data_IF_761539572570
#
_entry.id   IF_761539572570
#
_cell.length_a   1.000
_cell.length_b   1.000
_cell.length_c   1.000
_cell.angle_alpha   90.00
_cell.angle_beta   90.00
_cell.angle_gamma   90.00
#
_symmetry.space_group_name_H-M   'P 1'
#
loop_
_entity.id
_entity.type
_entity.pdbx_description
1 polymer ?
#
# COMPACT_ATOMS: atom_id res chain seq x y z
N UNK A 1 10.10 3.54 -19.32
CA UNK A 1 9.69 4.61 -18.73
C UNK A 1 11.03 3.48 -17.30
N UNK A 2 12.07 3.73 -17.16
CA UNK A 2 12.54 3.28 -15.81
C UNK A 2 12.00 4.14 -14.50
N UNK A 3 10.90 3.63 -13.99
CA UNK A 3 10.70 4.54 -12.77
C UNK A 3 12.03 4.20 -11.67
N UNK A 4 12.64 5.12 -11.38
CA UNK A 4 13.78 5.12 -10.52
C UNK A 4 12.94 5.86 -9.18
N UNK A 5 12.45 4.82 -7.87
CA UNK A 5 12.11 5.43 -6.84
C UNK A 5 13.62 5.22 -5.84
N UNK A 6 13.75 6.64 -5.32
CA UNK A 6 14.75 6.71 -4.12
C UNK A 6 14.11 6.25 -2.69
N UNK A 7 13.73 6.26 -2.49
CA UNK A 7 12.83 5.74 -1.47
C UNK A 7 11.53 4.71 -1.11
N UNK A 8 11.51 3.99 -0.74
CA UNK A 8 10.55 2.90 -0.76
C UNK A 8 9.63 2.99 0.85
N UNK A 9 8.44 3.13 0.25
CA UNK A 9 7.19 2.83 2.03
C UNK A 9 6.42 1.48 1.91
N UNK A 10 6.76 0.18 2.68
CA UNK A 10 6.15 -0.74 2.67
C UNK A 10 5.39 -1.01 4.11
N UNK A 11 3.96 -1.27 3.75
CA UNK A 11 3.45 -2.31 4.95
C UNK A 11 2.63 -3.49 4.59
N UNK A 12 2.84 -4.54 5.78
CA UNK A 12 2.92 -5.48 5.95
C UNK A 12 1.49 -5.51 6.64
N UNK A 13 0.78 -6.75 6.61
CA UNK A 13 -0.19 -7.54 7.08
C UNK A 13 -0.14 -8.99 7.59
N UNK A 14 0.51 -9.48 8.58
CA UNK A 14 0.39 -10.73 8.70
C UNK A 14 -0.70 -10.86 9.81
N UNK A 15 -1.42 -10.53 10.15
CA UNK A 15 -2.69 -10.22 10.55
C UNK A 15 -3.80 -11.68 9.45
N UNK A 16 -4.49 -12.56 10.40
CA UNK A 16 -5.30 -12.87 9.75
C UNK A 16 -6.76 -12.19 9.26
N UNK A 17 -6.79 -11.09 9.87
CA UNK A 17 -7.79 -10.06 9.88
C UNK A 17 -6.93 -8.43 8.80
N UNK A 18 -8.54 -7.81 8.61
CA UNK A 18 -7.58 -6.45 7.54
C UNK A 18 -7.66 -5.74 8.90
N UNK A 19 -6.30 -4.74 8.74
CA UNK A 19 -5.90 -4.16 10.22
C UNK A 19 -6.41 -2.53 9.34
N UNK A 20 -6.93 -1.75 9.74
CA UNK A 20 -6.97 -0.25 10.01
C UNK A 20 -5.55 0.63 10.28
N UNK A 21 -4.89 1.26 9.33
CA UNK A 21 -3.84 2.16 9.27
C UNK A 21 -3.68 3.29 9.01
N UNK A 22 -3.18 4.34 9.50
CA UNK A 22 -3.18 5.68 8.87
C UNK A 22 -1.29 5.79 9.17
N UNK A 23 -1.03 5.97 7.77
CA UNK A 23 0.75 6.34 7.87
C UNK A 23 1.03 7.51 8.20
N UNK A 24 2.26 7.35 9.20
CA UNK A 24 2.54 8.82 9.45
C UNK A 24 3.24 9.97 8.80
N UNK A 25 2.79 10.04 7.04
CA UNK A 25 3.58 10.13 6.09
C UNK A 25 3.35 11.72 6.16
N UNK A 26 4.65 12.33 5.94
CA UNK A 26 5.02 13.77 6.10
C UNK A 26 5.30 14.45 4.23
N UNK A 27 5.42 13.25 3.83
CA UNK A 27 5.79 13.87 2.30
C UNK A 27 4.25 13.30 1.02
N UNK A 28 4.41 14.22 0.43
CA UNK A 28 2.83 14.18 -0.76
C UNK A 28 4.07 13.35 -1.75
N UNK A 29 3.19 12.30 -2.45
CA UNK A 29 3.55 11.66 -3.87
C UNK A 29 4.07 10.42 -3.31
N UNK A 30 3.90 9.45 -2.74
CA UNK A 30 4.09 7.91 -2.57
C UNK A 30 3.04 7.67 -3.46
N UNK A 31 3.87 6.88 -4.97
CA UNK A 31 2.99 6.17 -6.07
C UNK A 31 2.94 4.37 -5.77
N UNK A 32 1.65 3.89 -5.77
CA UNK A 32 1.82 2.45 -5.22
C UNK A 32 2.91 1.55 -6.45
N UNK A 33 3.55 0.47 -5.81
CA UNK A 33 4.22 0.00 -6.93
C UNK A 33 4.18 -1.58 -7.13
N UNK A 34 3.75 -2.47 -5.27
CA UNK A 34 3.28 -3.49 -6.27
C UNK A 34 2.22 -3.63 -4.77
N UNK A 35 0.97 -4.15 -4.80
CA UNK A 35 0.25 -4.09 -3.84
C UNK A 35 -0.34 -6.34 -4.36
N UNK A 36 0.11 -6.92 -3.23
CA UNK A 36 0.07 -8.59 -3.41
C UNK A 36 -1.25 -9.12 -3.33
N UNK A 37 -2.31 -7.97 -2.62
CA UNK A 37 -3.98 -8.28 -2.74
C UNK A 37 -4.90 -7.41 -4.07
N UNK A 38 -3.91 -7.14 -4.83
CA UNK A 38 -4.33 -6.39 -5.90
C UNK A 38 -4.72 -7.57 -6.77
N UNK A 39 -5.75 -8.76 -7.05
CA UNK A 39 -5.95 -9.43 -7.52
C UNK A 39 -6.82 -9.27 -9.28
N UNK A 40 -6.20 -9.39 -9.97
CA UNK A 40 -6.76 -10.40 -11.09
C UNK A 40 -7.20 -12.02 -10.85
N UNK A 41 -6.05 -12.32 -9.99
CA UNK A 41 -5.80 -14.03 -9.96
C UNK A 41 -6.32 -14.13 -8.10
N UNK A 42 -5.47 -13.87 -7.49
CA UNK A 42 -5.92 -14.54 -5.90
C UNK A 42 -6.29 -13.32 -4.27
N UNK A 43 -7.15 -12.20 -4.63
CA UNK A 43 -7.73 -11.91 -3.47
C UNK A 43 -8.69 -10.93 -3.56
N UNK A 44 -9.24 -11.05 -2.64
CA UNK A 44 -10.07 -9.55 -2.54
C UNK A 44 -9.88 -8.09 -3.07
N UNK A 45 -10.43 -7.53 -3.72
CA UNK A 45 -9.75 -6.50 -4.32
C UNK A 45 -9.49 -5.41 -3.26
N UNK A 46 -8.16 -4.98 -3.98
CA UNK A 46 -7.56 -4.07 -2.97
C UNK A 46 -8.31 -2.65 -2.88
N UNK A 47 -8.50 -2.17 -2.17
CA UNK A 47 -8.96 -0.47 -1.75
C UNK A 47 -8.06 -0.08 -2.03
N UNK A 48 -7.01 -0.15 -1.93
CA UNK A 48 -5.57 0.82 -1.57
C UNK A 48 -5.75 1.82 -2.55
N UNK A 49 -5.25 3.24 -2.28
CA UNK A 49 -5.27 3.92 -4.05
C UNK A 49 -3.93 4.26 -3.97
N UNK A 50 -3.71 4.11 -5.67
CA UNK A 50 -2.57 4.76 -6.81
C UNK A 50 -1.45 5.59 -5.96
N UNK A 51 -2.11 6.45 -5.30
CA UNK A 51 -1.05 7.71 -4.39
C UNK A 51 -1.76 7.53 -3.00
N UNK A 52 -0.77 7.33 -1.65
CA UNK A 52 -1.35 7.60 -0.92
C UNK A 52 -1.32 9.49 -0.46
N UNK A 53 -2.34 9.88 0.80
CA UNK A 53 -2.39 11.15 0.92
C UNK A 53 -2.18 11.27 2.38
N UNK A 54 -1.69 12.60 3.19
CA UNK A 54 -1.63 12.16 4.19
C UNK A 54 -2.38 11.69 5.45
N UNK A 55 -2.51 11.33 6.53
CA UNK A 55 -3.38 10.92 7.28
C UNK A 55 -4.40 10.28 6.27
N UNK A 56 -4.43 9.66 5.80
CA UNK A 56 -5.82 8.75 4.96
C UNK A 56 -5.71 7.54 6.04
N UNK A 57 -7.05 7.00 6.30
CA UNK A 57 -7.23 5.61 7.26
C UNK A 57 -7.02 4.68 5.68
N UNK A 58 -5.87 4.02 5.64
CA UNK A 58 -6.08 2.83 4.73
C UNK A 58 -6.82 1.26 5.40
N UNK A 59 -7.08 0.49 4.50
CA UNK A 59 -8.17 -0.94 5.17
C UNK A 59 -6.46 -1.79 4.67
N UNK A 60 -5.76 -2.29 5.10
CA UNK A 60 -4.96 -3.19 4.75
C UNK A 60 -5.52 -4.84 5.02
N UNK A 61 -5.71 -5.14 3.76
CA UNK A 61 -5.76 -6.91 3.89
C UNK A 61 -5.17 -7.56 4.32
N UNK A 62 -5.92 -8.69 4.72
CA UNK A 62 -4.98 -9.91 5.73
C UNK A 62 -3.77 -10.73 4.64
N UNK A 63 -2.84 -10.99 5.46
CA UNK A 63 -1.70 -11.91 4.98
C UNK A 63 -1.19 -11.35 3.70
N UNK A 64 -0.99 -9.45 3.71
CA UNK A 64 -0.88 -9.34 2.68
C UNK A 64 0.72 -7.71 2.58
N UNK A 65 0.99 -7.42 1.30
CA UNK A 65 2.15 -6.81 1.32
C UNK A 65 1.60 -5.58 0.63
N UNK A 66 1.95 -4.37 0.58
CA UNK A 66 2.16 -3.26 -0.56
C UNK A 66 3.17 -2.51 -0.49
N UNK A 67 4.08 -1.66 -1.28
CA UNK A 67 4.80 -0.98 -1.36
C UNK A 67 4.36 0.09 -2.35
N UNK A 68 5.34 1.74 -1.97
CA UNK A 68 4.92 2.33 -2.49
C UNK A 68 6.70 2.64 -2.74
N UNK A 69 6.45 4.59 -3.57
CA UNK A 69 8.11 5.06 -3.70
C UNK A 69 7.95 6.26 -4.38
N UNK A 70 8.80 7.02 -4.26
CA UNK A 70 9.18 8.33 -4.66
C UNK A 70 10.09 8.88 -5.50
#
# INVERSE_FOLDING_TARGET
MNLQFSQIFCIMNFEKYAVKFSPPLHQLNLLKILDSSNGEQLGSNSSLPEQLQPEQLLTINPLSFVSYGY
#
